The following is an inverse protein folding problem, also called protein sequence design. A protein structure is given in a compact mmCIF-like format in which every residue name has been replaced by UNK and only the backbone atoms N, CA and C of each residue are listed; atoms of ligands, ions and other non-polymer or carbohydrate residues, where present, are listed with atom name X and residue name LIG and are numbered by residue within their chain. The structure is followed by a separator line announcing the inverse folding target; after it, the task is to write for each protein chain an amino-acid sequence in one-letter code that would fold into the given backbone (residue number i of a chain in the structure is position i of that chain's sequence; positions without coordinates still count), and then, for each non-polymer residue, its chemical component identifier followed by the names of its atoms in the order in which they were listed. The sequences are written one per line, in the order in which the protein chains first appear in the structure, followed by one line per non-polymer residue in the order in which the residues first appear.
data_IF_852586651384
#
_entry.id   IF_852586651384
#
_cell.length_a   1.000
_cell.length_b   1.000
_cell.length_c   1.000
_cell.angle_alpha   90.00
_cell.angle_beta   90.00
_cell.angle_gamma   90.00
#
_symmetry.space_group_name_H-M   'P 1'
#
loop_
_entity.id
_entity.type
_entity.pdbx_description
1 polymer ?
#
# COMPACT_ATOMS: atom_id res chain seq x y z
N UNK A 1 -2.06 2.03 10.27
CA UNK A 1 -3.60 2.63 9.86
C UNK A 1 -3.26 3.96 10.62
N UNK A 2 -3.50 4.48 11.97
CA UNK A 2 -3.76 5.49 12.39
C UNK A 2 -2.35 6.11 12.26
N UNK A 3 -1.92 5.87 12.36
CA UNK A 3 0.07 6.92 12.11
C UNK A 3 0.19 6.84 10.55
N UNK A 4 -0.19 6.34 9.88
CA UNK A 4 0.03 6.85 8.40
C UNK A 4 -1.12 7.68 7.98
N UNK A 5 -2.11 7.07 8.97
CA UNK A 5 -3.43 8.43 8.29
C UNK A 5 -3.22 9.59 9.25
N UNK A 6 -2.76 9.60 10.23
CA UNK A 6 -2.24 10.74 10.72
C UNK A 6 -1.36 11.72 10.32
N UNK A 7 -0.07 10.93 9.45
CA UNK A 7 1.24 11.76 8.88
C UNK A 7 0.88 11.93 7.72
N UNK A 8 0.26 11.19 7.19
CA UNK A 8 -0.52 11.80 5.26
C UNK A 8 -1.20 12.53 5.32
N UNK A 9 -2.49 12.00 5.66
CA UNK A 9 -3.88 12.44 5.41
C UNK A 9 -4.19 13.89 6.67
N UNK A 10 -3.44 14.02 7.46
CA UNK A 10 -3.83 15.28 8.55
C UNK A 10 -2.31 16.05 8.20
N UNK A 11 -1.07 15.41 8.75
CA UNK A 11 0.06 16.39 9.01
C UNK A 11 0.54 16.93 7.72
N UNK A 12 0.79 15.87 6.71
CA UNK A 12 1.30 16.14 5.04
C UNK A 12 0.24 17.03 4.16
N UNK A 13 -0.94 16.76 4.40
CA UNK A 13 -1.57 17.37 3.46
C UNK A 13 -1.88 18.98 3.85
N UNK A 14 -1.87 19.20 5.63
CA UNK A 14 -2.48 20.78 5.97
C UNK A 14 -1.06 21.36 5.57
N UNK A 15 0.29 20.72 6.29
CA UNK A 15 1.36 21.30 5.61
C UNK A 15 1.28 21.58 4.28
N UNK A 16 1.43 20.74 2.90
CA UNK A 16 1.13 21.61 1.70
C UNK A 16 0.45 22.45 1.54
N UNK A 17 -0.99 22.50 2.00
CA UNK A 17 -2.07 23.47 1.86
C UNK A 17 -1.68 24.24 2.12
N UNK A 18 -1.20 24.63 3.89
CA UNK A 18 -0.49 25.74 4.42
C UNK A 18 0.38 26.31 3.33
N UNK A 19 1.63 25.71 2.94
CA UNK A 19 2.41 26.22 1.47
C UNK A 19 2.34 26.57 0.65
N UNK A 20 0.96 26.06 0.00
CA UNK A 20 0.45 26.74 -1.25
C UNK A 20 -0.58 27.71 -0.85
N UNK A 21 -0.68 27.98 -0.04
CA UNK A 21 -2.39 28.92 0.65
C UNK A 21 -3.77 28.29 0.03
N UNK A 22 -3.57 27.03 0.00
CA UNK A 22 -5.10 26.31 -0.14
C UNK A 22 -5.67 26.14 0.97
N UNK A 23 -6.89 26.94 0.74
CA UNK A 23 -7.96 27.19 1.86
C UNK A 23 -8.94 26.29 2.01
N UNK A 24 -9.67 25.43 1.34
CA UNK A 24 -9.79 23.93 1.75
C UNK A 24 -9.28 22.85 2.20
N UNK A 25 -9.62 22.59 3.63
CA UNK A 25 -8.84 21.59 4.46
C UNK A 25 -9.26 20.33 4.59
N UNK A 26 -10.77 20.36 4.32
CA UNK A 26 -11.82 19.00 4.73
C UNK A 26 -10.86 18.12 3.59
N UNK A 27 -9.94 17.42 3.81
CA UNK A 27 -9.32 15.76 3.81
C UNK A 27 -9.81 14.74 3.88
N UNK A 28 -10.28 14.48 4.88
CA UNK A 28 -10.98 13.53 5.66
C UNK A 28 -12.47 13.95 6.45
N UNK A 29 -13.75 12.77 6.79
CA UNK A 29 -14.44 13.02 7.72
C UNK A 29 -14.35 12.13 8.81
N UNK A 30 -15.37 11.91 9.70
CA UNK A 30 -15.43 11.10 10.53
C UNK A 30 -15.75 10.34 10.39
N UNK A 31 -15.03 9.44 10.33
CA UNK A 31 -14.93 7.96 9.59
C UNK A 31 -14.43 6.77 10.48
N UNK A 32 -14.14 6.99 11.77
CA UNK A 32 -14.34 6.03 12.68
C UNK A 32 -15.42 6.28 13.75
N UNK A 33 -16.64 7.13 13.43
CA UNK A 33 -17.79 7.00 14.25
C UNK A 33 -18.54 6.30 12.64
N UNK A 34 -18.22 5.61 11.53
CA UNK A 34 -19.74 5.25 10.24
C UNK A 34 -19.45 3.61 11.09
N UNK A 35 -21.17 3.58 10.56
CA UNK A 35 -21.52 2.13 10.77
C UNK A 35 -21.93 1.51 9.49
N UNK A 36 -21.86 2.14 8.20
CA UNK A 36 -21.56 1.30 7.46
C UNK A 36 -20.36 1.26 6.42
N UNK A 37 -19.65 0.00 5.48
CA UNK A 37 -18.55 0.00 4.70
C UNK A 37 -18.19 0.94 3.70
N UNK A 38 -19.67 1.57 3.10
CA UNK A 38 -19.83 2.53 2.14
C UNK A 38 -19.29 3.88 2.95
N UNK A 39 -20.07 3.95 3.93
CA UNK A 39 -19.52 5.74 4.29
C UNK A 39 -17.81 5.66 4.59
N UNK A 40 -17.24 4.70 5.46
CA UNK A 40 -15.90 4.53 5.49
C UNK A 40 -15.38 4.61 4.30
N UNK A 41 -15.74 4.47 3.14
CA UNK A 41 -14.56 4.22 2.07
C UNK A 41 -14.75 5.59 1.44
N UNK A 42 -16.18 6.61 1.81
CA UNK A 42 -16.15 8.03 1.36
C UNK A 42 -15.41 9.10 2.50
N UNK A 43 -15.38 8.82 3.50
CA UNK A 43 -14.91 9.64 4.39
C UNK A 43 -13.44 9.24 4.93
N UNK A 44 -12.69 8.44 4.99
CA UNK A 44 -11.46 7.68 4.52
C UNK A 44 -9.95 8.52 4.33
N UNK A 45 -10.59 9.30 2.92
CA UNK A 45 -10.44 9.72 2.18
C UNK A 45 -10.69 10.66 1.09
N UNK A 46 -11.08 11.90 1.52
CA UNK A 46 -12.23 12.44 0.77
C UNK A 46 -11.70 13.05 -0.77
N UNK A 47 -10.20 13.35 -0.95
CA UNK A 47 -9.53 14.12 -2.02
C UNK A 47 -9.33 12.54 -2.98
N UNK A 48 -9.17 11.28 -2.95
CA UNK A 48 -9.56 9.89 -3.80
C UNK A 48 -10.50 9.86 -3.53
N UNK A 49 -11.39 9.66 -2.78
CA UNK A 49 -12.60 9.28 -3.24
C UNK A 49 -13.65 10.35 -4.50
N UNK A 50 -13.32 11.76 -4.13
CA UNK A 50 -14.10 12.67 -4.89
C UNK A 50 -13.00 12.85 -6.31
N UNK A 51 -11.97 12.79 -6.47
CA UNK A 51 -11.26 12.44 -7.66
C UNK A 51 -12.05 10.97 -8.36
N UNK A 52 -12.13 9.63 -7.74
CA UNK A 52 -12.73 8.89 -8.43
C UNK A 52 -14.22 8.97 -8.32
N UNK A 53 -14.65 9.58 -7.63
CA UNK A 53 -16.39 10.24 -8.17
C UNK A 53 -16.29 11.02 -8.91
N UNK A 54 -15.59 11.98 -9.46
CA UNK A 54 -15.89 13.16 -10.19
C UNK A 54 -15.58 12.85 -11.66
N UNK A 55 -14.12 12.06 -11.98
CA UNK A 55 -13.53 11.93 -12.88
C UNK A 55 -13.85 10.48 -13.52
N UNK A 56 -14.29 9.07 -12.45
CA UNK A 56 -14.61 7.76 -12.66
C UNK A 56 -15.71 7.62 -13.08
N UNK A 57 -16.56 7.72 -12.10
CA UNK A 57 -17.78 7.25 -11.64
C UNK A 57 -18.93 8.21 -12.66
N UNK A 58 -18.47 9.62 -12.80
CA UNK A 58 -19.54 10.20 -12.84
C UNK A 58 -19.77 9.89 -14.36
N UNK A 59 -18.59 10.20 -15.45
CA UNK A 59 -18.01 9.84 -16.51
C UNK A 59 -18.85 8.63 -17.00
N UNK A 60 -18.58 7.17 -16.02
CA UNK A 60 -18.98 6.19 -16.91
C UNK A 60 -20.58 6.16 -16.45
N UNK A 61 -20.87 6.59 -15.59
CA UNK A 61 -22.62 7.02 -16.18
C UNK A 61 -23.45 7.62 -16.63
N UNK A 62 -22.46 9.20 -17.14
CA UNK A 62 -23.23 9.96 -17.62
C UNK A 62 -22.46 9.99 -19.39
N UNK A 63 -21.66 9.18 -19.86
CA UNK A 63 -20.90 9.38 -21.53
C UNK A 63 -21.50 7.51 -21.48
N UNK A 64 -20.69 6.92 -20.75
CA UNK A 64 -20.81 5.43 -21.01
C UNK A 64 -22.01 4.95 -20.96
N UNK A 65 -23.09 5.32 -20.14
CA UNK A 65 -24.42 5.12 -19.82
C UNK A 65 -24.57 3.69 -18.67
N UNK A 66 -23.30 3.49 -18.30
CA UNK A 66 -23.17 2.15 -17.23
C UNK A 66 -24.95 2.48 -15.72
N UNK A 67 -25.30 1.24 -15.53
CA UNK A 67 -26.17 1.38 -14.14
C UNK A 67 -25.08 2.32 -13.43
N UNK A 68 -26.00 2.55 -12.40
CA UNK A 68 -25.13 2.98 -10.89
C UNK A 68 -24.60 1.84 -10.43
N UNK A 69 -24.96 1.15 -10.24
CA UNK A 69 -24.33 -0.52 -9.63
C UNK A 69 -22.92 -0.86 -10.41
N UNK A 70 -23.06 -0.72 -11.56
CA UNK A 70 -21.98 -0.87 -12.38
C UNK A 70 -20.85 -0.59 -12.43
N UNK A 71 -21.57 1.08 -12.41
CA UNK A 71 -20.52 1.91 -12.52
C UNK A 71 -19.36 2.40 -11.06
N UNK A 72 -20.68 2.08 -10.17
CA UNK A 72 -19.76 1.64 -8.41
C UNK A 72 -18.82 0.56 -8.81
N UNK A 73 -19.06 -0.64 -9.32
CA UNK A 73 -18.06 -1.98 -8.96
C UNK A 73 -17.21 -1.43 -9.99
N UNK A 74 -16.71 -0.76 -11.18
CA UNK A 74 -15.59 -0.64 -11.80
C UNK A 74 -14.98 0.12 -11.48
N UNK A 75 -15.65 1.51 -10.52
CA UNK A 75 -14.62 2.49 -10.18
C UNK A 75 -13.97 1.71 -8.46
N UNK A 76 -14.28 0.39 -7.67
CA UNK A 76 -13.96 0.07 -6.97
C UNK A 76 -12.96 -0.82 -7.30
N UNK A 77 -13.06 -1.84 -8.51
CA UNK A 77 -12.18 -2.61 -9.17
C UNK A 77 -10.64 -1.94 -9.56
N UNK A 78 -11.50 -0.53 -9.87
CA UNK A 78 -10.63 0.29 -10.82
C UNK A 78 -8.90 0.14 -9.62
N UNK A 79 -10.07 1.19 -8.39
CA UNK A 79 -9.34 1.10 -7.26
C UNK A 79 -8.53 0.47 -6.44
N UNK A 80 -9.08 -0.85 -6.72
CA UNK A 80 -7.97 -1.58 -5.90
C UNK A 80 -6.43 -2.63 -6.75
N UNK A 81 -7.07 -2.12 -8.19
CA UNK A 81 -5.84 -2.53 -9.07
C UNK A 81 -4.71 -1.36 -8.65
N UNK A 82 -5.53 -0.47 -8.95
CA UNK A 82 -4.17 0.80 -8.48
C UNK A 82 -3.81 0.58 -6.99
N UNK A 83 -4.25 0.82 -6.02
CA UNK A 83 -3.76 0.34 -4.70
C UNK A 83 -2.83 -1.49 -4.96
N UNK A 84 -3.02 -1.85 -5.35
CA UNK A 84 -2.22 -3.22 -5.81
C UNK A 84 -0.74 -2.75 -6.41
N UNK A 85 -1.38 -2.08 -7.56
CA UNK A 85 0.03 -1.55 -8.04
C UNK A 85 1.20 -0.50 -7.39
N UNK A 86 1.06 0.19 -6.88
CA UNK A 86 1.68 0.92 -5.81
C UNK A 86 1.94 0.41 -4.75
N UNK A 87 1.42 -0.46 -4.03
CA UNK A 87 2.37 -1.71 -3.17
C UNK A 87 3.51 -2.53 -4.12
N UNK A 88 2.61 -3.45 -5.02
CA UNK A 88 3.76 -4.08 -5.97
C UNK A 88 5.26 -3.20 -6.21
N UNK A 89 4.58 -1.72 -6.39
CA UNK A 89 5.71 -0.98 -7.50
C UNK A 89 6.64 -0.49 -5.90
N UNK A 90 6.13 -0.50 -5.14
CA UNK A 90 6.58 -0.06 -3.41
C UNK A 90 7.61 -1.20 -3.24
N UNK A 91 7.37 -2.92 -3.27
CA UNK A 91 8.08 -3.78 -2.70
C UNK A 91 8.69 -4.83 -3.54
N UNK A 92 8.87 -4.32 -5.50
CA UNK A 92 9.28 -4.57 -6.24
C UNK A 92 8.75 -6.45 -6.20
N UNK A 93 7.73 -6.81 -6.06
CA UNK A 93 6.85 -7.95 -6.50
C UNK A 93 5.56 -7.59 -6.45
N UNK A 94 4.95 -8.75 -6.89
CA UNK A 94 3.12 -8.94 -7.03
C UNK A 94 2.93 -10.23 -6.42
N UNK A 95 1.68 -9.18 -5.40
CA UNK A 95 1.05 -10.42 -4.58
C UNK A 95 -0.43 -10.22 -4.35
N UNK A 96 -1.54 -10.73 -4.79
CA UNK A 96 -2.67 -9.58 -4.98
C UNK A 96 -3.45 -10.02 -3.84
N UNK A 97 -2.67 -10.13 -2.40
CA UNK A 97 -3.87 -9.89 -0.58
C UNK A 97 -4.23 -9.06 -0.63
N UNK A 98 -4.17 -7.77 -1.16
CA UNK A 98 -4.74 -6.14 -1.09
C UNK A 98 -5.75 -6.39 -2.19
N UNK A 99 -5.53 -6.62 -3.63
CA UNK A 99 -6.84 -6.91 -4.29
C UNK A 99 -7.58 -7.85 -3.79
N UNK A 100 -7.62 -8.55 -3.54
CA UNK A 100 -8.13 -10.03 -3.13
C UNK A 100 -9.57 -9.57 -1.93
N UNK A 101 -8.56 -8.68 -0.90
CA UNK A 101 -9.62 -8.21 0.50
C UNK A 101 -10.27 -7.33 -0.16
N UNK A 102 -9.72 -6.36 -0.42
CA UNK A 102 -10.47 -5.15 -1.27
C UNK A 102 -11.48 -5.59 -2.05
N UNK A 103 -11.33 -6.31 -2.77
CA UNK A 103 -12.44 -7.54 -3.91
C UNK A 103 -13.16 -7.70 -3.43
N UNK A 104 -13.06 -9.21 -2.59
CA UNK A 104 -14.04 -9.97 -2.10
C UNK A 104 -14.41 -9.57 -0.72
N UNK A 105 -14.51 -9.68 0.72
CA UNK A 105 -14.79 -9.06 1.91
C UNK A 105 -15.01 -7.58 1.73
N UNK A 106 -14.17 -6.91 1.13
CA UNK A 106 -14.87 -5.32 1.11
C UNK A 106 -16.23 -4.80 -0.29
N UNK A 107 -16.18 -5.76 -0.83
CA UNK A 107 -17.24 -5.25 -1.72
C UNK A 107 -18.39 -6.32 -1.16
N UNK A 108 -18.11 -7.30 -0.50
CA UNK A 108 -19.55 -8.18 0.49
C UNK A 108 -20.01 -7.20 1.75
N UNK A 109 -18.77 -6.44 2.40
CA UNK A 109 -19.37 -5.63 3.30
C UNK A 109 -20.33 -4.37 3.15
N UNK A 110 -19.73 -4.06 1.89
CA UNK A 110 -20.87 -2.98 1.19
C UNK A 110 -22.14 -3.19 1.42
N UNK A 111 -22.33 -4.33 0.80
CA UNK A 111 -23.60 -5.05 0.59
C UNK A 111 -24.16 -5.15 2.27
N UNK A 112 -23.33 -5.84 2.93
CA UNK A 112 -24.12 -6.43 3.85
C UNK A 112 -24.34 -5.36 5.11
N UNK A 113 -23.31 -4.53 5.29
CA UNK A 113 -23.77 -2.86 6.15
C UNK A 113 -24.58 -2.00 5.40
N UNK A 114 -25.15 -2.36 4.41
CA UNK A 114 -26.17 -1.28 3.85
C UNK A 114 -27.56 -0.93 4.52
N UNK A 115 -27.62 0.12 4.62
CA UNK A 115 -28.69 0.64 5.71
C UNK A 115 -28.69 0.51 6.81
N UNK A 116 -27.85 -0.42 7.41
CA UNK A 116 -27.31 -1.07 9.06
C UNK A 116 -27.05 0.59 9.66
N UNK A 117 -27.81 0.61 10.75
CA UNK A 117 -27.21 1.96 11.50
C UNK A 117 -27.11 1.33 13.40
N UNK A 118 -26.22 2.11 13.98
CA UNK A 118 -26.42 1.69 15.55
C UNK A 118 -24.70 0.96 15.95
N UNK A 119 -24.50 0.86 17.27
CA UNK A 119 -22.97 1.09 17.61
C UNK A 119 -22.47 -0.38 17.52
N UNK A 120 -23.42 -1.32 17.22
CA UNK A 120 -22.90 -2.63 16.95
C UNK A 120 -21.94 -3.32 15.39
N UNK A 121 -22.87 -2.28 14.54
CA UNK A 121 -21.98 -2.08 13.43
C UNK A 121 -20.58 -1.33 13.06
N UNK A 122 -20.73 -0.44 14.38
CA UNK A 122 -19.61 0.28 14.13
C UNK A 122 -17.87 -0.71 15.06
N UNK A 123 -18.60 -1.52 15.94
CA UNK A 123 -17.77 -2.46 16.76
C UNK A 123 -17.28 -3.56 15.50
N UNK A 124 -18.33 -3.81 14.73
CA UNK A 124 -17.98 -4.68 13.47
C UNK A 124 -16.77 -4.28 12.66
N UNK A 125 -17.43 -2.42 12.33
CA UNK A 125 -16.19 -2.36 11.36
C UNK A 125 -14.61 -2.37 12.00
N UNK A 126 -14.67 -1.95 12.99
CA UNK A 126 -13.36 -1.78 14.20
C UNK A 126 -12.75 -3.21 13.77
N UNK A 127 -13.33 -4.06 14.31
CA UNK A 127 -13.16 -5.71 13.75
C UNK A 127 -12.29 -5.57 13.02
N UNK A 128 -13.46 -5.92 12.05
CA UNK A 128 -12.94 -6.34 10.42
C UNK A 128 -11.75 -5.27 9.45
N UNK A 129 -11.70 -3.73 10.37
CA UNK A 129 -10.80 -3.22 9.88
C UNK A 129 -9.64 -3.67 10.37
N UNK A 130 -9.59 -4.03 11.91
CA UNK A 130 -8.31 -4.29 12.81
C UNK A 130 -7.86 -5.30 11.61
N UNK A 131 -8.50 -6.17 11.90
CA UNK A 131 -8.34 -7.96 11.28
C UNK A 131 -7.96 -8.00 9.78
N UNK A 132 -8.92 -7.19 8.42
CA UNK A 132 -8.08 -6.79 7.51
C UNK A 132 -6.86 -6.46 7.51
N UNK A 133 -6.18 -5.50 8.27
CA UNK A 133 -5.08 -4.42 8.22
C UNK A 133 -4.10 -5.57 8.96
N UNK A 134 -3.95 -6.09 9.98
CA UNK A 134 -3.22 -7.31 10.81
C UNK A 134 -3.00 -8.29 9.67
N UNK A 135 -4.29 -8.99 8.69
CA UNK A 135 -3.74 -9.78 7.54
C UNK A 135 -3.08 -9.20 6.42
N UNK A 136 -2.97 -8.17 6.20
CA UNK A 136 -2.18 -7.74 5.40
C UNK A 136 -0.94 -7.77 5.91
N UNK A 137 -0.83 -7.00 6.72
CA UNK A 137 0.35 -6.86 7.30
C UNK A 137 1.19 -8.17 7.25
N UNK A 138 0.35 -8.93 8.25
CA UNK A 138 1.52 -10.33 7.88
C UNK A 138 2.18 -10.71 6.68
N UNK A 139 0.81 -11.08 5.97
CA UNK A 139 0.94 -11.61 5.11
C UNK A 139 2.00 -11.02 3.60
N UNK A 140 1.88 -9.89 3.83
CA UNK A 140 2.84 -9.04 3.15
C UNK A 140 4.14 -9.09 3.79
N UNK A 141 4.33 -9.36 4.76
CA UNK A 141 6.11 -9.11 5.36
C UNK A 141 6.55 -10.53 6.10
N UNK A 142 5.60 -11.60 5.94
CA UNK A 142 5.75 -12.68 5.70
C UNK A 142 6.58 -13.17 3.84
N UNK A 143 5.35 -12.64 3.14
CA UNK A 143 6.17 -12.53 1.04
C UNK A 143 7.66 -12.09 1.68
N UNK A 144 7.55 -10.99 1.80
CA UNK A 144 8.84 -10.02 1.53
C UNK A 144 9.93 -10.73 2.39
N UNK A 145 9.90 -11.09 3.29
CA UNK A 145 10.78 -11.94 4.22
C UNK A 145 11.37 -12.99 3.51
N UNK A 146 10.45 -14.21 3.16
CA UNK A 146 10.67 -15.10 2.54
C UNK A 146 11.31 -14.97 1.22
N UNK A 147 11.62 -13.92 0.21
CA UNK A 147 11.94 -13.40 -0.55
C UNK A 147 13.59 -12.96 -0.39
N UNK A 148 13.39 -12.75 0.79
CA UNK A 148 14.50 -12.05 1.37
C UNK A 148 16.15 -13.30 1.65
N UNK A 149 15.15 -14.05 2.84
CA UNK A 149 16.07 -15.48 2.79
C UNK A 149 16.54 -16.10 2.05
N UNK A 150 16.02 -16.56 0.61
CA UNK A 150 16.37 -17.21 -0.47
C UNK A 150 16.84 -16.43 -1.57
N UNK A 151 17.43 -14.91 -1.01
CA UNK A 151 17.98 -14.39 -2.15
C UNK A 151 19.57 -15.02 -2.40
N UNK A 152 19.85 -15.72 -3.06
CA UNK A 152 21.03 -15.93 -4.38
C UNK A 152 20.68 -17.47 -5.46
N UNK A 153 20.05 -18.44 -5.11
CA UNK A 153 20.72 -19.55 -5.82
C UNK A 153 19.33 -19.84 -6.99
N UNK A 154 18.80 -19.65 -7.09
CA UNK A 154 17.88 -19.55 -8.20
C UNK A 154 17.59 -18.30 -9.37
N UNK A 155 18.00 -19.06 -10.58
CA UNK A 155 17.85 -18.42 -11.69
C UNK A 155 16.53 -17.24 -12.15
N UNK A 156 17.03 -16.66 -12.42
CA UNK A 156 16.41 -15.30 -12.85
C UNK A 156 15.31 -15.09 -13.95
N UNK A 157 15.08 -16.67 -14.60
CA UNK A 157 14.65 -16.98 -15.79
C UNK A 157 12.92 -16.84 -16.06
N UNK A 158 12.11 -16.63 -15.35
CA UNK A 158 10.95 -16.54 -15.39
C UNK A 158 9.87 -14.95 -14.83
N UNK A 159 10.13 -13.59 -14.84
CA UNK A 159 8.80 -12.80 -14.94
C UNK A 159 7.64 -13.37 -13.56
N UNK A 160 6.93 -14.62 -14.39
CA UNK A 160 6.08 -14.92 -13.76
C UNK A 160 5.95 -15.79 -12.99
N UNK A 161 7.52 -16.45 -12.97
CA UNK A 161 7.44 -17.15 -10.84
C UNK A 161 7.94 -16.19 -10.17
N UNK A 162 7.83 -15.02 -10.50
CA UNK A 162 8.38 -13.79 -9.54
C UNK A 162 7.55 -13.39 -8.84
N UNK A 163 5.85 -13.61 -9.93
CA UNK A 163 4.66 -12.58 -9.95
C UNK A 163 3.98 -13.41 -9.13
N UNK A 164 3.49 -14.78 -9.32
CA UNK A 164 2.46 -15.93 -9.60
C UNK A 164 2.20 -16.73 -8.51
N UNK A 165 4.00 -17.35 -7.90
CA UNK A 165 3.96 -18.18 -6.93
C UNK A 165 3.90 -17.68 -5.54
N UNK A 166 3.65 -17.66 -4.39
CA UNK A 166 3.40 -17.32 -3.19
C UNK A 166 4.99 -18.17 -2.81
N UNK A 167 5.75 -17.49 -2.13
CA UNK A 167 7.28 -18.16 -1.77
C UNK A 167 7.12 -18.35 0.15
N UNK A 168 6.58 -18.16 0.25
CA UNK A 168 5.74 -18.34 2.07
C UNK A 168 5.31 -19.55 2.39
N UNK A 169 4.58 -20.42 1.68
CA UNK A 169 4.72 -21.98 1.76
C UNK A 169 5.43 -23.01 2.09
N UNK A 170 6.63 -22.44 1.58
CA UNK A 170 7.94 -23.25 1.40
C UNK A 170 8.49 -22.87 2.76
N UNK A 171 8.07 -22.43 3.56
CA UNK A 171 9.63 -21.50 4.56
C UNK A 171 9.23 -22.30 5.87
N UNK A 172 8.26 -23.54 5.67
CA UNK A 172 8.48 -24.24 7.34
C UNK A 172 9.60 -25.49 7.03
N UNK A 173 9.64 -25.67 5.84
CA UNK A 173 10.69 -26.67 5.18
C UNK A 173 12.16 -26.37 5.00
N UNK A 174 12.05 -24.62 4.90
CA UNK A 174 13.74 -24.22 5.24
C UNK A 174 13.82 -23.86 6.51
N UNK A 175 13.15 -23.28 7.41
CA UNK A 175 12.95 -23.04 8.50
C UNK A 175 14.13 -24.00 9.68
N UNK A 176 14.01 -25.04 9.94
CA UNK A 176 14.98 -25.86 10.67
C UNK A 176 16.53 -25.79 9.99
N UNK A 177 17.02 -25.74 9.07
CA UNK A 177 18.40 -25.07 8.30
C UNK A 177 18.68 -23.73 8.21
N UNK A 178 17.85 -22.85 8.23
CA UNK A 178 17.98 -21.57 8.30
C UNK A 178 18.13 -21.12 9.92
N UNK A 179 17.68 -22.08 11.49
CA UNK A 179 17.54 -22.01 12.41
C UNK A 179 19.21 -22.74 12.92
N UNK A 180 19.05 -23.74 12.14
CA UNK A 180 20.53 -24.41 12.92
C UNK A 180 21.71 -24.11 11.76
N UNK A 181 21.75 -23.20 11.12
CA UNK A 181 22.99 -22.62 10.49
C UNK A 181 23.47 -21.31 11.44
N UNK A 182 22.88 -20.85 12.84
CA UNK A 182 23.39 -20.04 13.73
C UNK A 182 23.24 -18.57 13.27
N UNK A 183 22.55 -18.38 11.91
CA UNK A 183 22.46 -16.90 11.16
C UNK A 183 20.73 -16.42 11.98
N UNK A 184 21.06 -15.99 13.39
CA UNK A 184 20.43 -15.66 14.38
C UNK A 184 20.77 -14.04 14.04
N UNK A 185 21.62 -13.56 13.51
CA UNK A 185 22.01 -11.86 13.36
C UNK A 185 20.95 -11.64 11.64
N UNK A 186 20.30 -10.68 12.08
CA UNK A 186 19.87 -9.97 10.76
C UNK A 186 21.05 -9.56 10.25
N UNK A 187 20.85 -9.70 8.22
CA UNK A 187 22.35 -9.58 8.07
C UNK A 187 22.37 -8.15 7.85
N UNK A 188 23.13 -7.40 9.01
CA UNK A 188 23.43 -6.33 9.07
C UNK A 188 24.97 -5.59 7.67
N UNK A 189 25.15 -6.77 6.99
CA UNK A 189 25.41 -6.26 5.82
C UNK A 189 25.24 -7.33 4.86
N UNK A 190 24.68 -6.30 3.50
CA UNK A 190 24.68 -6.67 1.94
C UNK A 190 25.82 -7.07 1.60
N UNK A 191 26.77 -8.38 0.94
CA UNK A 191 27.98 -8.29 0.28
C UNK A 191 27.65 -8.65 -0.72
N UNK A 192 27.85 -7.92 -2.10
CA UNK A 192 27.31 -7.99 -3.44
C UNK A 192 29.09 -8.50 -4.13
N UNK A 193 28.78 -9.44 -5.12
CA UNK A 193 29.36 -10.25 -5.82
C UNK A 193 31.31 -9.64 -6.69
N UNK A 194 31.36 -8.73 -5.78
CA UNK A 194 32.21 -7.58 -5.90
C UNK A 194 33.42 -7.89 -4.65
N UNK A 195 32.72 -8.51 -3.66
CA UNK A 195 33.89 -8.88 -2.73
C UNK A 195 33.78 -7.89 -1.42
N UNK A 196 32.55 -7.20 -1.50
CA UNK A 196 32.91 -5.63 -0.60
C UNK A 196 31.60 -5.63 0.59
N UNK A 197 32.11 -5.82 1.46
CA UNK A 197 31.37 -6.16 2.31
C UNK A 197 31.06 -4.69 3.10
N UNK A 198 29.58 -3.67 2.70
CA UNK A 198 29.38 -2.69 3.38
C UNK A 198 28.55 -2.77 4.55
N UNK A 199 29.02 -2.60 5.48
CA UNK A 199 27.82 -2.41 7.04
C UNK A 199 26.66 -0.82 7.65
N UNK A 200 25.62 -1.59 6.48
CA UNK A 200 24.54 -0.33 7.16
C UNK A 200 23.31 -0.81 6.61
N UNK A 201 22.09 -1.31 7.03
CA UNK A 201 20.53 -1.71 7.05
C UNK A 201 20.15 -0.57 7.70
N UNK A 202 20.25 1.13 7.87
CA UNK A 202 19.95 2.05 8.29
C UNK A 202 20.23 3.11 7.06
N UNK A 203 19.56 3.63 6.79
CA UNK A 203 19.88 4.73 6.05
C UNK A 203 20.04 5.85 7.09
N UNK A 204 21.49 6.11 6.41
CA UNK A 204 22.31 6.92 7.64
C UNK A 204 21.94 8.44 6.63
N UNK A 205 21.94 9.75 7.86
CA UNK A 205 21.39 10.68 7.33
C UNK A 205 22.08 11.12 6.01
N UNK A 206 23.29 11.15 5.43
CA UNK A 206 23.69 11.22 4.17
C UNK A 206 23.04 10.55 2.95
N UNK A 207 22.51 9.90 3.26
CA UNK A 207 21.70 9.51 1.71
C UNK A 207 20.57 10.24 1.68
N UNK A 208 19.56 11.26 2.23
CA UNK A 208 18.99 12.51 2.35
C UNK A 208 19.81 13.72 1.92
N UNK A 209 21.11 13.97 1.78
CA UNK A 209 22.11 14.62 1.54
C UNK A 209 22.67 14.67 0.22
N UNK A 210 22.60 13.59 -0.30
CA UNK A 210 23.19 13.23 -1.68
C UNK A 210 22.09 13.06 -2.82
N UNK A 211 20.75 13.08 -2.03
CA UNK A 211 19.37 13.30 -2.67
C UNK A 211 19.68 15.22 -2.64
N UNK A 212 19.39 15.81 -2.12
CA UNK A 212 19.11 17.24 -1.84
C UNK A 212 20.27 17.74 -3.02
N UNK A 213 21.68 17.32 -2.98
CA UNK A 213 22.52 17.71 -3.73
C UNK A 213 22.68 17.59 -5.07
N UNK A 214 21.88 17.02 -5.31
CA UNK A 214 21.70 16.57 -6.63
C UNK A 214 20.78 17.17 -7.33
N UNK A 215 19.28 17.47 -6.78
CA UNK A 215 18.83 18.73 -7.21
C UNK A 215 19.12 20.28 -7.50
N UNK A 216 20.32 20.32 -6.44
CA UNK A 216 20.82 21.30 -6.98
C UNK A 216 21.49 21.64 -8.01
N UNK A 217 22.03 20.86 -8.96
CA UNK A 217 22.75 20.62 -9.96
C UNK A 217 22.58 20.46 -11.36
N UNK A 218 21.57 21.63 -11.56
CA UNK A 218 21.63 21.86 -13.40
C UNK A 218 20.97 22.94 -13.52
N UNK A 219 22.33 23.95 -13.84
CA UNK A 219 22.15 24.99 -15.08
C UNK A 219 23.08 25.54 -14.96
N UNK A 220 23.74 25.75 -16.52
CA UNK A 220 24.93 26.58 -16.83
C UNK A 220 26.20 26.24 -17.79
N UNK A 221 25.65 25.99 -18.68
CA UNK A 221 26.81 25.24 -19.66
C UNK A 221 27.37 26.73 -20.77
N UNK A 222 28.07 26.67 -21.47
CA UNK A 222 28.84 26.73 -22.46
C UNK A 222 29.56 28.48 -22.47
N UNK A 223 30.23 29.04 -22.98
CA UNK A 223 30.97 29.63 -23.86
C UNK A 223 31.95 30.78 -22.54
N UNK A 224 32.76 30.84 -23.23
CA UNK A 224 33.55 31.56 -24.74
C UNK A 224 35.11 31.07 -24.30
#
# INVERSE_FOLDING_TARGET
MFLTHFLVLHATQNLFAELTRFADRQFYEDWWNVTTWAAFYRKWNGLVHDFIHSYLYSDLVEFVGMSKSTAMMVSFVLSAVVHEYIVAASLGFFFPILFVLFGGPGIWFMQLTKGRKGRTWNIFMWVMLATGQGLMMVLYFREYYSRLLRGENEDLHSFANLLLVPRSYTLDELWPEVAGTGQHHFPSKVEWEDGTTKRELLPHPHVLASWISRIGGSDGGGRR
#
